data_IF_138101018248
#
_entry.id   IF_138101018248
#
_cell.length_a   1.000
_cell.length_b   1.000
_cell.length_c   1.000
_cell.angle_alpha   90.00
_cell.angle_beta   90.00
_cell.angle_gamma   90.00
#
_symmetry.space_group_name_H-M   'P 1'
#
loop_
_entity.id
_entity.type
_entity.pdbx_description
1 polymer ?
#
# COMPACT_ATOMS: atom_id res chain seq x y z
N UNK A 1 -18.33 -9.86 -21.02
CA UNK A 1 -17.08 -10.67 -20.35
C UNK A 1 -15.76 -11.10 -21.29
N UNK A 2 -14.59 -10.36 -20.85
CA UNK A 2 -13.52 -10.53 -22.11
C UNK A 2 -12.72 -11.86 -21.37
N UNK A 3 -12.01 -12.54 -22.03
CA UNK A 3 -10.83 -13.76 -21.91
C UNK A 3 -9.71 -13.11 -20.91
N UNK A 4 -10.15 -13.48 -19.61
CA UNK A 4 -8.58 -12.98 -18.34
C UNK A 4 -7.37 -13.59 -18.73
N UNK A 5 -7.38 -14.77 -19.88
CA UNK A 5 -5.98 -15.33 -20.00
C UNK A 5 -5.12 -14.32 -20.13
N UNK A 6 -5.61 -13.21 -21.22
CA UNK A 6 -4.51 -12.27 -21.79
C UNK A 6 -3.64 -11.43 -21.09
N UNK A 7 -4.70 -10.77 -19.98
CA UNK A 7 -3.70 -9.90 -18.99
C UNK A 7 -2.67 -10.41 -18.07
N UNK A 8 -2.00 -9.30 -17.63
CA UNK A 8 -0.51 -9.42 -17.37
C UNK A 8 -0.56 -9.65 -15.94
N UNK A 9 -0.19 -10.92 -14.74
CA UNK A 9 -0.39 -11.58 -14.00
C UNK A 9 -0.91 -10.30 -12.82
N UNK A 10 -0.14 -9.08 -13.03
CA UNK A 10 -0.42 -8.09 -12.12
C UNK A 10 -1.79 -7.26 -12.26
N UNK A 11 -2.35 -6.83 -13.51
CA UNK A 11 -3.43 -6.62 -13.86
C UNK A 11 -4.45 -7.38 -13.36
N UNK A 12 -4.61 -8.80 -13.80
CA UNK A 12 -5.17 -9.42 -13.42
C UNK A 12 -5.49 -9.57 -11.65
N UNK A 13 -4.28 -9.85 -11.11
CA UNK A 13 -4.52 -9.74 -9.61
C UNK A 13 -4.94 -8.48 -9.00
N UNK A 14 -4.70 -7.87 -9.96
CA UNK A 14 -5.43 -6.04 -8.96
C UNK A 14 -6.90 -6.18 -9.30
N UNK A 15 -7.49 -6.82 -10.49
CA UNK A 15 -8.96 -7.23 -10.70
C UNK A 15 -9.58 -7.69 -9.88
N UNK A 16 -8.71 -8.95 -9.36
CA UNK A 16 -9.20 -9.68 -8.27
C UNK A 16 -9.25 -8.89 -6.82
N UNK A 17 -8.45 -8.20 -6.45
CA UNK A 17 -8.36 -7.97 -5.47
C UNK A 17 -9.52 -6.29 -4.84
N UNK A 18 -9.75 -5.77 -5.88
CA UNK A 18 -11.12 -4.10 -6.16
C UNK A 18 -12.15 -5.37 -5.90
N UNK A 19 -12.63 -6.57 -6.81
CA UNK A 19 -13.80 -7.08 -6.65
C UNK A 19 -13.94 -7.85 -5.44
N UNK A 20 -13.15 -8.14 -4.52
CA UNK A 20 -12.57 -9.22 -3.45
C UNK A 20 -13.94 -7.71 -2.32
N UNK A 21 -13.06 -6.49 -2.70
CA UNK A 21 -13.18 -5.46 -1.97
C UNK A 21 -14.72 -5.11 -1.72
N UNK A 22 -15.32 -4.91 -2.92
CA UNK A 22 -16.44 -4.80 -3.72
C UNK A 22 -17.28 -5.22 -3.04
N UNK A 23 -17.00 -6.67 -2.81
CA UNK A 23 -18.27 -7.79 -2.34
C UNK A 23 -17.90 -7.35 -0.86
N UNK A 24 -16.55 -7.68 -0.30
CA UNK A 24 -17.11 -7.19 1.43
C UNK A 24 -17.76 -5.65 1.78
N UNK A 25 -18.10 -4.74 1.11
CA UNK A 25 -18.48 -3.31 1.40
C UNK A 25 -19.59 -2.96 0.09
N UNK A 26 -20.29 -4.53 -0.09
CA UNK A 26 -22.04 -4.30 -0.28
C UNK A 26 -21.40 -3.86 -1.94
N UNK A 27 -20.36 -4.31 -2.59
CA UNK A 27 -20.58 -3.52 -4.09
C UNK A 27 -20.20 -1.77 -4.42
N UNK A 28 -19.78 -1.45 -3.76
CA UNK A 28 -18.89 -0.19 -3.71
C UNK A 28 -17.40 -0.07 -3.22
N UNK A 29 -16.67 0.74 -3.81
CA UNK A 29 -15.39 0.99 -3.36
C UNK A 29 -15.17 1.69 -2.27
N UNK A 30 -14.78 1.73 -1.09
CA UNK A 30 -14.88 2.33 -0.02
C UNK A 30 -13.60 3.63 -0.10
N UNK A 31 -13.57 4.51 0.23
CA UNK A 31 -12.73 5.75 0.61
C UNK A 31 -11.42 4.91 0.92
N UNK A 32 -10.08 5.81 0.17
CA UNK A 32 -8.96 5.32 0.63
C UNK A 32 -8.47 5.33 2.47
N UNK A 33 -9.42 6.09 2.97
CA UNK A 33 -9.34 5.71 4.69
C UNK A 33 -9.45 4.52 4.97
N UNK A 34 -10.76 4.05 4.42
CA UNK A 34 -11.74 2.58 4.90
C UNK A 34 -10.97 1.59 3.98
N UNK A 35 -10.44 1.52 2.67
CA UNK A 35 -9.29 0.73 2.14
C UNK A 35 -7.79 0.82 2.97
N UNK A 36 -7.27 1.93 3.74
CA UNK A 36 -6.50 1.58 4.56
C UNK A 36 -6.11 1.06 5.77
N UNK A 37 -7.41 1.37 6.62
CA UNK A 37 -7.80 0.64 8.04
C UNK A 37 -8.06 -0.60 7.66
N UNK A 38 -8.89 -1.03 6.40
CA UNK A 38 -8.93 -2.90 6.68
C UNK A 38 -7.55 -3.25 5.98
N UNK A 39 -6.72 -2.75 5.01
CA UNK A 39 -5.34 -3.35 4.66
C UNK A 39 -4.92 -3.16 5.86
N UNK A 40 -4.27 -2.11 6.67
CA UNK A 40 -3.94 -2.47 8.17
C UNK A 40 -4.10 -4.12 9.29
N UNK A 41 -5.83 -3.77 9.05
CA UNK A 41 -6.21 -4.83 9.94
C UNK A 41 -5.60 -6.13 9.84
N UNK A 42 -5.73 -6.31 8.45
CA UNK A 42 -5.72 -7.53 7.49
C UNK A 42 -4.14 -8.01 7.76
N UNK A 43 -3.25 -7.14 7.69
CA UNK A 43 -1.69 -7.02 7.98
C UNK A 43 -1.17 -7.40 9.68
N UNK A 44 -2.12 -6.66 10.56
CA UNK A 44 -2.30 -6.96 11.65
C UNK A 44 -2.59 -8.02 12.17
N UNK A 45 -3.81 -8.85 11.79
CA UNK A 45 -4.20 -10.21 11.55
C UNK A 45 -3.27 -11.16 11.04
N UNK A 46 -2.72 -11.13 10.32
CA UNK A 46 -1.68 -12.06 9.32
C UNK A 46 -0.68 -12.43 10.53
N UNK A 47 0.03 -11.56 10.93
CA UNK A 47 1.45 -11.94 11.78
C UNK A 47 0.95 -11.63 13.36
N UNK A 48 0.34 -11.34 13.64
CA UNK A 48 -0.59 -11.23 15.02
C UNK A 48 -1.20 -13.07 15.41
N UNK A 49 -1.67 -13.39 14.87
CA UNK A 49 -2.53 -14.78 14.73
C UNK A 49 -2.31 -15.87 13.28
N UNK A 50 -2.57 -15.64 12.69
CA UNK A 50 -2.53 -16.51 11.15
C UNK A 50 -1.38 -17.55 11.43
N UNK A 51 0.14 -16.23 10.83
CA UNK A 51 0.99 -16.48 10.78
C UNK A 51 1.95 -17.77 11.69
N UNK A 52 1.98 -16.97 13.36
CA UNK A 52 1.99 -17.52 14.52
C UNK A 52 1.99 -18.62 14.44
N UNK A 53 0.12 -18.57 14.56
CA UNK A 53 -0.60 -20.10 14.65
C UNK A 53 -0.40 -21.53 13.55
N UNK A 54 0.00 -20.94 12.42
CA UNK A 54 0.03 -22.11 11.28
C UNK A 54 2.21 -22.15 11.41
N UNK A 55 2.98 -21.04 12.29
CA UNK A 55 4.06 -21.53 12.65
C UNK A 55 3.75 -22.98 13.60
N UNK A 56 3.67 -22.70 14.89
CA UNK A 56 3.72 -23.25 16.18
C UNK A 56 2.88 -24.96 15.23
N UNK A 57 1.66 -24.82 14.39
CA UNK A 57 1.27 -26.28 14.17
C UNK A 57 2.34 -27.06 13.10
N UNK A 58 2.83 -26.01 12.75
CA UNK A 58 4.33 -26.33 11.34
C UNK A 58 5.08 -27.35 12.40
N UNK A 59 5.40 -27.01 13.09
CA UNK A 59 6.78 -27.29 14.39
C UNK A 59 6.30 -28.26 15.20
N UNK A 60 5.07 -28.49 15.92
CA UNK A 60 4.19 -29.42 15.96
C UNK A 60 4.10 -30.63 15.36
N UNK A 61 4.02 -30.50 14.04
CA UNK A 61 4.12 -32.08 13.02
C UNK A 61 5.47 -31.71 12.54
N UNK A 62 6.52 -31.20 12.99
CA UNK A 62 7.77 -31.90 12.43
C UNK A 62 8.24 -30.84 11.35
N UNK A 63 7.55 -30.00 10.88
CA UNK A 63 7.80 -29.13 9.01
C UNK A 63 8.67 -27.61 9.65
N UNK A 64 9.51 -28.33 10.15
CA UNK A 64 10.90 -26.94 11.15
C UNK A 64 11.17 -25.58 9.93
N UNK A 65 11.37 -26.59 8.71
CA UNK A 65 11.42 -25.73 7.53
C UNK A 65 10.35 -24.74 7.41
N UNK A 66 9.13 -25.11 7.46
CA UNK A 66 7.77 -24.91 6.70
C UNK A 66 7.17 -23.52 7.87
N UNK A 67 7.82 -23.82 9.61
CA UNK A 67 7.49 -23.06 10.69
C UNK A 67 7.93 -22.03 10.53
N UNK A 68 9.61 -21.59 10.43
CA UNK A 68 10.38 -20.68 10.01
C UNK A 68 9.76 -19.66 8.30
N UNK A 69 9.92 -20.43 7.26
CA UNK A 69 9.22 -19.10 6.57
C UNK A 69 7.57 -18.63 7.10
N UNK A 70 6.85 -19.39 8.00
CA UNK A 70 5.91 -18.86 8.29
C UNK A 70 5.91 -17.76 9.15
N UNK A 71 7.23 -17.89 10.33
CA UNK A 71 7.43 -16.66 11.32
C UNK A 71 8.18 -15.34 10.20
N UNK A 72 8.92 -16.12 8.82
CA UNK A 72 9.88 -14.85 8.49
C UNK A 72 8.58 -13.91 7.56
N UNK A 73 7.76 -14.94 7.22
CA UNK A 73 6.39 -14.50 6.51
C UNK A 73 5.77 -13.28 7.55
N UNK A 74 5.34 -13.70 9.03
CA UNK A 74 4.78 -13.22 10.00
C UNK A 74 5.52 -11.76 10.20
N UNK A 75 6.89 -11.58 10.17
CA UNK A 75 7.61 -10.39 10.19
C UNK A 75 7.82 -9.51 8.73
N UNK A 76 7.30 -10.18 7.64
CA UNK A 76 7.46 -8.82 7.11
C UNK A 76 5.66 -8.20 7.03
N UNK A 77 4.48 -9.27 7.09
CA UNK A 77 3.10 -8.53 7.35
C UNK A 77 3.62 -7.83 8.15
N UNK A 78 4.05 -7.53 9.50
CA UNK A 78 4.38 -6.33 10.31
C UNK A 78 4.72 -5.43 9.74
N UNK A 79 5.64 -5.62 9.19
CA UNK A 79 5.86 -4.08 8.34
C UNK A 79 4.63 -3.18 7.32
N UNK A 80 4.50 -4.64 6.95
CA UNK A 80 3.62 -3.90 5.57
C UNK A 80 2.03 -3.27 6.86
N UNK A 81 2.02 -3.84 7.97
CA UNK A 81 0.76 -3.09 8.48
C UNK A 81 1.51 -1.27 9.11
N UNK A 82 2.84 -2.24 9.51
CA UNK A 82 3.34 -0.56 9.76
C UNK A 82 3.34 0.58 8.57
N UNK A 83 3.94 0.26 7.46
CA UNK A 83 3.45 1.27 6.20
C UNK A 83 2.28 1.46 6.10
N UNK A 84 1.12 0.75 6.20
CA UNK A 84 -0.47 1.27 6.40
C UNK A 84 -0.76 2.22 7.07
N UNK A 85 -0.34 1.95 8.23
CA UNK A 85 -0.17 3.06 9.30
C UNK A 85 -0.20 4.52 9.24
N UNK A 86 1.52 4.28 8.26
CA UNK A 86 1.85 5.67 8.66
C UNK A 86 1.10 6.66 6.73
N UNK A 87 0.90 5.49 6.41
CA UNK A 87 -0.34 6.47 5.15
C UNK A 87 -1.57 6.80 5.85
N UNK A 88 -2.09 5.95 6.90
CA UNK A 88 -3.19 6.24 6.69
C UNK A 88 -3.41 7.76 8.06
N UNK A 89 -2.23 7.67 8.74
CA UNK A 89 -2.01 9.08 9.43
C UNK A 89 -1.29 9.81 8.79
N UNK A 90 -0.52 9.82 8.03
CA UNK A 90 -0.79 11.15 6.88
C UNK A 90 -1.44 11.82 5.98
N UNK A 91 -2.43 10.73 5.42
CA UNK A 91 -3.85 11.00 4.78
C UNK A 91 -4.86 11.77 5.73
N UNK A 92 -4.98 10.93 7.52
CA UNK A 92 -5.87 12.06 8.28
C UNK A 92 -5.26 13.05 8.96
N UNK A 93 -4.15 13.78 8.67
CA UNK A 93 -3.55 14.43 9.15
C UNK A 93 -3.01 15.72 8.29
N UNK A 94 -3.28 15.25 6.90
CA UNK A 94 -2.83 16.13 5.57
C UNK A 94 -1.98 16.36 5.11
N UNK A 95 -0.78 15.25 5.62
CA UNK A 95 0.65 15.59 5.35
C UNK A 95 1.03 14.65 4.26
N UNK A 96 0.13 14.03 2.76
CA UNK A 96 0.49 13.73 1.82
C UNK A 96 1.21 14.43 1.00
N UNK A 97 1.05 15.69 1.14
CA UNK A 97 1.93 16.92 0.00
C UNK A 97 2.77 17.53 0.69
N UNK A 98 2.67 16.91 2.28
CA UNK A 98 3.44 18.39 3.22
C UNK A 98 4.64 17.95 3.84
N UNK A 99 5.90 18.06 4.08
CA UNK A 99 6.67 17.74 4.88
C UNK A 99 7.30 18.91 5.36
N UNK A 100 8.06 18.75 7.04
CA UNK A 100 8.34 20.12 7.75
C UNK A 100 10.00 20.83 7.09
N UNK A 101 10.02 20.31 6.21
CA UNK A 101 11.58 21.05 5.44
C UNK A 101 10.95 20.77 3.63
N UNK A 102 11.74 21.77 2.93
CA UNK A 102 11.88 21.90 1.73
C UNK A 102 12.53 20.88 0.77
N UNK A 103 11.43 19.58 0.10
CA UNK A 103 12.09 18.36 -0.38
C UNK A 103 11.50 18.98 -1.90
N UNK A 104 12.06 17.92 -2.98
CA UNK A 104 11.80 17.78 -4.37
C UNK A 104 10.69 17.11 -4.64
N UNK A 105 9.70 18.33 -5.03
CA UNK A 105 8.29 17.04 -5.61
C UNK A 105 8.46 16.98 -7.44
N UNK A 106 8.18 16.10 -7.27
CA UNK A 106 8.24 15.69 -9.23
C UNK A 106 6.68 15.30 -9.03
N UNK A 107 6.30 15.80 -11.31
CA UNK A 107 5.49 15.27 -11.03
C UNK A 107 5.90 14.19 -12.18
N UNK A 108 4.39 13.12 -11.77
CA UNK A 108 4.37 12.06 -12.44
C UNK A 108 4.56 12.20 -13.68
N UNK A 109 3.87 13.35 -14.56
CA UNK A 109 3.11 13.07 -16.00
C UNK A 109 4.10 13.96 -16.45
N UNK A 110 5.20 14.97 -16.33
CA UNK A 110 6.11 15.68 -17.54
C UNK A 110 7.28 15.34 -16.35
N UNK A 111 7.36 15.31 -15.66
CA UNK A 111 8.93 15.66 -14.69
C UNK A 111 9.24 16.78 -14.14
N UNK A 112 8.16 17.62 -14.01
CA UNK A 112 8.47 19.18 -13.28
C UNK A 112 8.43 19.21 -12.17
N UNK A 113 9.61 19.62 -11.90
CA UNK A 113 10.45 19.02 -10.70
C UNK A 113 10.21 20.80 -9.61
N UNK A 114 10.01 21.09 -8.52
CA UNK A 114 9.88 22.21 -7.45
C UNK A 114 10.51 21.76 -6.46
N UNK A 115 11.20 22.57 -5.67
CA UNK A 115 11.79 22.59 -4.28
C UNK A 115 10.89 23.26 -3.41
N UNK A 116 10.58 22.62 -2.41
CA UNK A 116 9.03 23.55 -1.62
C UNK A 116 8.83 22.60 -0.51
N UNK A 117 8.24 23.00 0.43
CA UNK A 117 7.88 22.51 1.60
C UNK A 117 6.55 21.48 1.48
N UNK A 118 5.67 21.77 0.36
CA UNK A 118 4.39 21.59 -0.32
C UNK A 118 4.58 21.70 -1.40
N UNK A 119 3.73 20.22 -1.93
CA UNK A 119 3.76 20.04 -3.11
C UNK A 119 2.74 21.21 -3.84
N UNK A 120 2.78 21.41 -5.26
CA UNK A 120 2.14 22.63 -6.07
C UNK A 120 0.53 22.11 -5.89
N UNK A 121 -0.48 23.05 -5.70
CA UNK A 121 -1.89 22.06 -6.20
C UNK A 121 -2.13 21.97 -7.49
N UNK A 122 -1.40 22.58 -8.36
CA UNK A 122 -1.55 22.09 -9.95
C UNK A 122 0.02 22.34 -10.17
N UNK A 123 0.38 21.57 -11.14
CA UNK A 123 1.17 21.41 -12.41
C UNK A 123 1.40 22.33 -13.09
N UNK A 124 2.47 23.64 -13.02
CA UNK A 124 2.70 24.64 -13.71
C UNK A 124 3.06 24.41 -15.34
N UNK A 125 3.15 23.33 -15.41
CA UNK A 125 3.67 22.83 -16.67
C UNK A 125 2.57 22.16 -17.45
N UNK A 126 1.99 20.99 -16.80
CA UNK A 126 1.16 20.36 -18.12
C UNK A 126 -0.42 20.26 -17.16
N UNK A 127 -0.33 21.15 -15.91
CA UNK A 127 -2.16 21.68 -15.54
C UNK A 127 -2.40 20.08 -14.69
N UNK A 128 -1.56 19.25 -14.65
CA UNK A 128 -2.16 17.88 -13.84
C UNK A 128 -1.84 18.19 -12.08
N UNK A 129 -3.23 17.81 -11.31
CA UNK A 129 -3.44 18.10 -10.07
C UNK A 129 -2.33 17.82 -8.72
N UNK A 130 -2.03 18.63 -7.88
CA UNK A 130 -1.30 17.78 -6.93
C UNK A 130 -1.37 16.16 -6.64
N UNK A 131 -2.02 15.01 -7.25
CA UNK A 131 -2.27 13.85 -7.00
C UNK A 131 -1.13 13.30 -7.52
N UNK A 132 -0.39 13.98 -8.75
CA UNK A 132 0.37 13.79 -9.66
C UNK A 132 1.79 14.15 -9.42
N UNK A 133 2.06 14.82 -8.09
CA UNK A 133 3.15 14.98 -7.12
C UNK A 133 3.79 13.71 -6.35
N UNK A 134 4.83 13.27 -6.31
CA UNK A 134 5.50 13.06 -5.52
C UNK A 134 7.06 13.11 -4.68
N UNK A 135 7.11 12.83 -4.06
CA UNK A 135 8.42 13.09 -3.07
C UNK A 135 9.96 12.57 -4.06
N UNK A 136 10.65 13.12 -4.90
CA UNK A 136 11.62 12.63 -5.32
C UNK A 136 12.93 12.33 -3.94
N UNK A 137 13.07 11.06 -4.17
CA UNK A 137 14.13 10.41 -3.44
C UNK A 137 15.26 10.13 -4.38
N UNK A 138 16.42 10.69 -3.89
CA UNK A 138 17.32 10.73 -4.79
C UNK A 138 17.92 9.46 -4.21
N UNK A 139 18.12 8.48 -4.67
CA UNK A 139 18.37 6.86 -4.48
C UNK A 139 20.03 6.72 -5.27
N UNK A 140 21.11 7.17 -5.04
CA UNK A 140 21.97 6.89 -5.89
C UNK A 140 23.06 5.51 -5.31
#
# INVERSE_FOLDING_TARGET
YGDHRDLHPRVRRQRQDVYKRQLLHGGEVPSTVENLKDAAAGENYEWTDMYDRMAREADEEGFTKIAFLFRSVGAIEKGHEERYQALLDSLCEGKIFERPTKVIWECANCGHRVESPKAPEKCPVCDHPQAYFFELQEEF
#
